data_IF_050356594690
#
_entry.id   IF_050356594690
#
_cell.length_a   1.000
_cell.length_b   1.000
_cell.length_c   1.000
_cell.angle_alpha   90.00
_cell.angle_beta   90.00
_cell.angle_gamma   90.00
#
_symmetry.space_group_name_H-M   'P 1'
#
loop_
_entity.id
_entity.type
_entity.pdbx_description
1 polymer ?
#
# COMPACT_ATOMS: atom_id res chain seq x y z
N UNK A 1 4.50 -21.48 -10.49
CA UNK A 1 3.26 -21.59 -11.52
C UNK A 1 1.92 -22.23 -10.22
N UNK A 2 2.10 -22.70 -9.27
CA UNK A 2 0.98 -23.27 -8.46
C UNK A 2 0.04 -21.50 -7.71
N UNK A 3 1.11 -20.74 -7.44
CA UNK A 3 1.05 -19.43 -6.78
C UNK A 3 0.03 -18.09 -8.06
N UNK A 4 0.57 -18.24 -9.10
CA UNK A 4 0.09 -17.62 -10.08
C UNK A 4 -1.03 -17.99 -10.14
N UNK A 5 -1.76 -18.99 -10.91
CA UNK A 5 -2.93 -19.74 -10.82
C UNK A 5 -3.99 -18.99 -9.56
N UNK A 6 -3.20 -19.72 -8.32
CA UNK A 6 -4.15 -18.80 -7.57
C UNK A 6 -4.44 -17.18 -7.36
N UNK A 7 -3.75 -16.42 -7.76
CA UNK A 7 -3.85 -15.25 -7.66
C UNK A 7 -4.60 -14.93 -8.52
N UNK A 8 -5.12 -15.34 -9.49
CA UNK A 8 -5.22 -15.29 -10.66
C UNK A 8 -7.13 -15.54 -10.41
N UNK A 9 -7.12 -16.77 -9.76
CA UNK A 9 -8.72 -17.30 -9.10
C UNK A 9 -9.42 -16.27 -8.00
N UNK A 10 -8.25 -16.11 -7.32
CA UNK A 10 -8.93 -14.70 -6.06
C UNK A 10 -9.24 -13.50 -7.39
N UNK A 11 -8.48 -12.68 -7.65
CA UNK A 11 -8.64 -11.59 -9.02
C UNK A 11 -10.17 -12.03 -9.84
N UNK A 12 -10.96 -13.10 -10.13
CA UNK A 12 -11.83 -13.73 -10.69
C UNK A 12 -12.95 -13.71 -9.80
N UNK A 13 -12.70 -14.56 -8.77
CA UNK A 13 -14.09 -14.86 -7.61
C UNK A 13 -14.24 -13.77 -6.77
N UNK A 14 -13.32 -12.43 -6.65
CA UNK A 14 -13.87 -10.54 -6.42
C UNK A 14 -15.09 -10.23 -7.51
N UNK A 15 -13.80 -11.00 -8.73
CA UNK A 15 -15.02 -10.13 -9.95
C UNK A 15 -16.11 -10.72 -10.51
N UNK A 16 -16.48 -12.13 -9.61
CA UNK A 16 -17.46 -12.81 -9.92
C UNK A 16 -18.74 -11.94 -9.86
N UNK A 17 -19.43 -11.97 -10.82
CA UNK A 17 -20.81 -11.53 -10.26
C UNK A 17 -22.16 -11.45 -11.47
N UNK A 18 -22.98 -12.49 -11.53
CA UNK A 18 -24.22 -13.13 -12.16
C UNK A 18 -25.22 -12.99 -11.75
N UNK A 19 -25.91 -11.77 -12.27
CA UNK A 19 -27.36 -11.85 -11.26
C UNK A 19 -28.60 -12.39 -12.08
N UNK A 20 -29.29 -13.60 -10.80
CA UNK A 20 -30.66 -14.14 -11.87
C UNK A 20 -31.07 -13.75 -10.65
N UNK A 21 -32.78 -14.31 -10.92
CA UNK A 21 -33.79 -14.26 -10.52
C UNK A 21 -34.27 -15.89 -10.06
N UNK A 22 -34.35 -16.01 -8.55
CA UNK A 22 -34.90 -17.54 -8.39
C UNK A 22 -36.53 -17.55 -8.98
N UNK A 23 -37.01 -18.56 -9.70
CA UNK A 23 -38.72 -19.10 -9.51
C UNK A 23 -39.45 -19.20 -8.64
N UNK A 24 -39.01 -19.76 -7.47
CA UNK A 24 -39.83 -20.07 -6.36
C UNK A 24 -39.75 -19.30 -5.25
N UNK A 25 -38.73 -18.49 -4.67
CA UNK A 25 -38.92 -16.95 -4.03
C UNK A 25 -38.75 -15.78 -4.79
N UNK A 26 -38.96 -15.84 -5.71
CA UNK A 26 -38.91 -14.56 -6.81
C UNK A 26 -37.91 -13.74 -5.91
N UNK A 27 -36.92 -13.71 -5.57
CA UNK A 27 -35.80 -13.03 -5.30
C UNK A 27 -34.44 -13.64 -6.09
N UNK A 28 -34.00 -11.61 -5.86
CA UNK A 28 -32.23 -12.07 -6.89
C UNK A 28 -31.26 -12.67 -5.69
N UNK A 29 -30.69 -13.36 -6.88
CA UNK A 29 -29.45 -14.34 -6.48
C UNK A 29 -28.49 -13.75 -6.93
N UNK A 30 -27.20 -13.59 -6.46
CA UNK A 30 -25.76 -13.25 -6.88
C UNK A 30 -25.21 -14.79 -6.85
N UNK A 31 -24.22 -15.03 -8.24
CA UNK A 31 -23.94 -16.24 -8.55
C UNK A 31 -23.83 -17.65 -7.93
N UNK A 32 -25.54 -17.51 -7.94
CA UNK A 32 -26.30 -18.25 -7.75
C UNK A 32 -26.85 -18.76 -6.71
N UNK A 33 -26.68 -17.73 -5.46
CA UNK A 33 -26.54 -17.64 -4.03
C UNK A 33 -27.67 -16.83 -3.45
N UNK A 34 -28.14 -16.66 -2.54
CA UNK A 34 -28.76 -15.72 -1.52
C UNK A 34 -28.00 -15.26 -1.20
N UNK A 35 -27.42 -13.55 -0.82
CA UNK A 35 -26.57 -12.74 -0.77
C UNK A 35 -26.33 -12.81 0.69
N UNK A 36 -27.38 -12.80 1.53
CA UNK A 36 -27.17 -13.18 3.00
C UNK A 36 -26.52 -14.49 3.27
N UNK A 37 -26.08 -15.01 2.35
CA UNK A 37 -25.42 -16.24 2.75
C UNK A 37 -23.68 -15.98 2.51
N UNK A 38 -23.58 -14.85 1.84
CA UNK A 38 -22.00 -14.55 1.56
C UNK A 38 -21.48 -14.05 2.97
N UNK A 39 -20.15 -14.49 3.57
CA UNK A 39 -19.74 -13.95 4.87
C UNK A 39 -19.11 -12.62 4.77
N UNK A 40 -19.71 -12.16 5.69
CA UNK A 40 -19.44 -10.00 5.74
C UNK A 40 -17.48 -10.30 5.47
N UNK A 41 -16.49 -11.32 5.40
CA UNK A 41 -15.34 -10.64 5.86
C UNK A 41 -15.20 -11.54 4.08
N UNK A 42 -15.99 -12.22 3.72
CA UNK A 42 -15.20 -12.72 2.56
C UNK A 42 -14.33 -12.27 1.80
N UNK A 43 -14.03 -10.80 1.57
CA UNK A 43 -13.75 -10.13 0.40
C UNK A 43 -12.24 -9.39 1.17
N UNK A 44 -12.31 -9.41 2.46
CA UNK A 44 -10.86 -9.58 3.32
C UNK A 44 -10.17 -10.42 3.32
N UNK A 45 -11.02 -11.56 3.48
CA UNK A 45 -10.00 -13.20 3.64
C UNK A 45 -9.32 -13.13 2.37
N UNK A 46 -10.09 -12.90 1.00
CA UNK A 46 -9.68 -12.78 -0.22
C UNK A 46 -8.35 -11.72 -0.07
N UNK A 47 -8.22 -11.06 0.14
CA UNK A 47 -7.49 -10.04 0.00
C UNK A 47 -5.84 -10.43 0.59
N UNK A 48 -6.31 -10.66 1.77
CA UNK A 48 -5.23 -11.30 2.60
C UNK A 48 -4.10 -12.54 1.79
N UNK A 49 -5.14 -13.13 1.17
CA UNK A 49 -4.31 -14.10 0.63
C UNK A 49 -3.95 -13.96 -0.26
N UNK A 50 -4.51 -12.75 -1.19
CA UNK A 50 -3.46 -12.47 -2.69
C UNK A 50 -2.60 -11.43 -2.08
N UNK A 51 -2.61 -10.88 -0.77
CA UNK A 51 -1.50 -10.24 -0.56
C UNK A 51 -0.04 -11.32 -0.37
N UNK A 52 -0.44 -12.39 0.50
CA UNK A 52 0.76 -13.31 0.80
C UNK A 52 1.29 -14.03 -0.41
N UNK A 53 0.04 -14.52 -1.48
CA UNK A 53 0.78 -15.23 -2.60
C UNK A 53 1.16 -14.10 -3.35
N UNK A 54 1.11 -13.42 -3.34
CA UNK A 54 2.20 -12.34 -4.49
C UNK A 54 3.37 -12.40 -4.08
N UNK A 55 3.51 -12.01 -2.64
CA UNK A 55 4.88 -12.16 -2.08
C UNK A 55 5.12 -13.24 -2.25
N UNK A 56 4.51 -14.23 -1.87
CA UNK A 56 5.75 -15.74 -2.23
C UNK A 56 6.33 -15.57 -3.81
N UNK A 57 5.23 -15.26 -4.92
CA UNK A 57 5.43 -15.29 -6.37
C UNK A 57 6.71 -14.39 -6.66
N UNK A 58 6.46 -13.28 -5.68
CA UNK A 58 7.83 -12.58 -5.60
C UNK A 58 8.94 -13.03 -5.26
N UNK A 59 9.44 -13.50 -4.75
CA UNK A 59 10.26 -14.82 -3.93
C UNK A 59 11.12 -15.66 -4.55
N UNK A 60 9.65 -16.33 -5.78
CA UNK A 60 10.03 -17.27 -6.40
C UNK A 60 10.51 -16.97 -8.12
N UNK A 61 9.50 -16.29 -8.53
CA UNK A 61 9.94 -16.71 -10.29
C UNK A 61 8.88 -15.04 -10.52
N UNK A 62 8.62 -14.07 -9.94
CA UNK A 62 7.72 -12.86 -10.61
C UNK A 62 8.38 -11.75 -11.79
N UNK A 63 7.89 -11.74 -12.43
CA UNK A 63 8.06 -10.55 -13.32
C UNK A 63 6.91 -9.34 -13.68
N UNK A 64 7.90 -8.22 -13.95
CA UNK A 64 7.06 -7.38 -13.85
C UNK A 64 5.50 -7.38 -14.92
N UNK A 65 5.72 -8.35 -15.95
CA UNK A 65 5.27 -8.55 -17.13
C UNK A 65 4.09 -9.18 -16.10
N UNK A 66 4.22 -10.01 -15.51
CA UNK A 66 3.11 -10.73 -15.00
C UNK A 66 2.10 -10.23 -14.21
N UNK A 67 2.57 -9.01 -12.99
CA UNK A 67 2.12 -8.10 -12.22
C UNK A 67 1.29 -7.14 -13.01
N UNK A 68 1.79 -7.16 -14.17
CA UNK A 68 0.93 -6.30 -15.11
C UNK A 68 0.14 -6.74 -15.67
N UNK A 69 0.25 -7.96 -15.98
CA UNK A 69 -1.59 -8.86 -16.48
C UNK A 69 -2.25 -8.80 -15.47
N UNK A 70 -1.82 -9.38 -14.20
CA UNK A 70 -2.91 -9.01 -12.74
C UNK A 70 -3.26 -7.60 -12.66
N UNK A 71 -2.63 -6.71 -13.16
CA UNK A 71 -3.66 -5.40 -12.79
C UNK A 71 -4.40 -5.01 -14.35
N UNK A 72 -4.08 -6.14 -14.92
CA UNK A 72 -4.97 -5.72 -16.49
C UNK A 72 -6.48 -6.50 -16.12
N UNK A 73 -5.70 -7.68 -15.38
CA UNK A 73 -7.76 -8.94 -14.98
C UNK A 73 -8.03 -7.94 -14.20
N UNK A 74 -7.06 -7.35 -13.12
CA UNK A 74 -8.52 -6.58 -11.72
C UNK A 74 -8.65 -5.23 -12.59
N UNK A 75 -8.05 -4.66 -13.82
CA UNK A 75 -8.87 -3.31 -14.56
C UNK A 75 -9.98 -4.11 -15.12
N UNK A 76 -10.55 -5.19 -15.91
CA UNK A 76 -11.27 -6.21 -16.30
C UNK A 76 -12.46 -6.41 -15.54
N UNK A 77 -11.80 -7.05 -14.30
CA UNK A 77 -13.26 -7.26 -13.22
C UNK A 77 -13.37 -6.04 -12.25
N UNK A 78 -12.79 -4.86 -12.58
CA UNK A 78 -13.33 -3.60 -12.00
C UNK A 78 -14.79 -3.01 -13.04
N UNK A 79 -14.50 -3.07 -14.22
CA UNK A 79 -15.48 -2.85 -15.78
C UNK A 79 -16.29 -3.59 -15.37
N UNK A 80 -16.40 -5.26 -15.20
CA UNK A 80 -17.55 -6.03 -15.23
C UNK A 80 -18.11 -5.45 -14.16
N UNK A 81 -17.57 -5.27 -12.80
CA UNK A 81 -18.51 -4.75 -11.39
C UNK A 81 -19.51 -3.71 -11.54
N UNK A 82 -18.77 -2.65 -12.49
CA UNK A 82 -19.36 -1.67 -12.56
C UNK A 82 -20.26 -1.50 -13.26
N UNK A 83 -20.36 -2.40 -14.71
CA UNK A 83 -21.88 -2.46 -15.64
C UNK A 83 -22.43 -3.55 -15.11
N UNK A 84 -21.94 -4.16 -14.24
CA UNK A 84 -23.52 -4.92 -13.07
C UNK A 84 -24.27 -3.82 -12.20
N UNK A 85 -23.28 -3.12 -11.36
CA UNK A 85 -23.85 -1.81 -10.70
C UNK A 85 -24.46 -1.12 -11.39
N UNK A 86 -24.48 -0.93 -12.58
CA UNK A 86 -25.26 0.15 -13.12
C UNK A 86 -26.36 -0.05 -13.56
N UNK A 87 -26.21 -1.51 -14.36
CA UNK A 87 -28.00 -2.24 -14.59
C UNK A 87 -28.76 -2.70 -13.68
N UNK A 88 -27.91 -2.51 -12.18
CA UNK A 88 -28.54 -3.29 -11.06
C UNK A 88 -30.26 -2.54 -10.71
N UNK A 89 -30.34 -1.50 -11.01
CA UNK A 89 -31.73 -0.39 -10.05
C UNK A 89 -32.26 -0.77 -11.87
N UNK A 90 -31.95 -0.38 -12.91
CA UNK A 90 -32.85 -1.13 -14.00
C UNK A 90 -33.40 -2.29 -13.94
N UNK A 91 -32.55 -3.38 -14.08
CA UNK A 91 -32.86 -4.73 -13.41
C UNK A 91 -33.85 -5.11 -12.65
N UNK A 92 -33.70 -4.32 -11.41
CA UNK A 92 -34.99 -4.70 -10.37
C UNK A 92 -36.52 -3.61 -10.47
N UNK A 93 -36.59 -2.75 -11.05
CA UNK A 93 -37.25 -1.88 -12.04
C UNK A 93 -38.43 -2.25 -12.63
N UNK A 94 -37.27 -3.25 -14.19
CA UNK A 94 -38.04 -3.97 -14.89
C UNK A 94 -39.15 -5.67 -14.48
N UNK A 95 -37.72 -6.14 -13.87
CA UNK A 95 -38.28 -7.60 -13.89
C UNK A 95 -39.99 -7.35 -12.50
N UNK A 96 -39.40 -5.59 -11.41
CA UNK A 96 -40.89 -5.67 -10.43
C UNK A 96 -41.97 -5.60 -11.51
N UNK A 97 -41.75 -4.37 -12.70
CA UNK A 97 -43.39 -4.10 -13.35
C UNK A 97 -43.60 -5.40 -14.21
N UNK A 98 -43.07 -6.12 -14.29
CA UNK A 98 -43.77 -7.73 -14.99
C UNK A 98 -44.08 -8.27 -13.22
N UNK A 99 -44.02 -8.07 -12.48
CA UNK A 99 -44.29 -9.14 -10.91
C UNK A 99 -43.51 -10.26 -11.45
N UNK A 100 -42.18 -10.31 -11.50
CA UNK A 100 -41.54 -11.53 -11.53
C UNK A 100 -40.39 -11.75 -10.43
N UNK A 101 -40.44 -10.25 -9.54
CA UNK A 101 -40.08 -10.09 -8.40
C UNK A 101 -40.73 -10.24 -7.07
N UNK A 102 -40.69 -10.55 -5.67
CA UNK A 102 -41.14 -10.90 -4.33
C UNK A 102 -40.95 -9.34 -3.79
N UNK A 103 -41.88 -9.47 -2.51
CA UNK A 103 -42.02 -8.19 -1.80
C UNK A 103 -40.55 -7.74 -1.32
N UNK A 104 -39.74 -8.83 -1.19
CA UNK A 104 -38.51 -8.75 -0.51
C UNK A 104 -37.35 -8.23 -1.16
N UNK A 105 -37.20 -8.42 -2.67
CA UNK A 105 -36.40 -8.08 -3.83
C UNK A 105 -35.90 -6.57 -3.63
N UNK A 106 -36.77 -5.66 -3.31
CA UNK A 106 -35.76 -4.27 -2.81
C UNK A 106 -34.51 -4.68 -2.25
N UNK A 107 -34.72 -5.14 -1.20
CA UNK A 107 -33.79 -5.04 0.24
C UNK A 107 -32.72 -5.82 -0.43
N UNK A 108 -33.10 -6.94 -0.88
CA UNK A 108 -32.14 -7.67 -1.08
C UNK A 108 -31.29 -7.31 -2.65
N UNK A 109 -31.88 -6.39 -3.40
CA UNK A 109 -30.74 -5.63 -4.63
C UNK A 109 -30.15 -4.41 -3.60
N UNK A 110 -30.42 -4.05 -2.82
CA UNK A 110 -29.76 -2.92 -1.92
C UNK A 110 -28.27 -3.86 -1.19
N UNK A 111 -28.84 -5.00 -0.83
CA UNK A 111 -27.43 -5.87 -0.37
C UNK A 111 -26.65 -6.01 -1.36
N UNK A 112 -27.37 -6.68 -2.51
CA UNK A 112 -26.10 -6.60 -3.71
C UNK A 112 -25.79 -5.81 -4.00
N UNK A 113 -25.85 -4.78 -3.91
CA UNK A 113 -25.11 -3.47 -4.63
C UNK A 113 -24.11 -2.96 -3.88
N UNK A 114 -24.51 -3.40 -2.15
CA UNK A 114 -23.81 -2.80 -1.01
C UNK A 114 -22.33 -3.82 -1.46
N UNK A 115 -22.32 -5.47 -1.65
CA UNK A 115 -21.82 -6.25 -1.90
C UNK A 115 -20.59 -5.89 -2.92
N UNK A 116 -21.34 -5.43 -3.68
CA UNK A 116 -20.68 -5.34 -5.45
C UNK A 116 -19.76 -3.98 -5.16
N UNK A 117 -20.32 -3.19 -4.23
CA UNK A 117 -19.14 -1.68 -3.57
C UNK A 117 -17.76 -2.53 -3.14
N UNK A 118 -18.05 -3.04 -1.89
CA UNK A 118 -17.14 -4.02 -1.64
C UNK A 118 -15.99 -5.21 -2.42
N UNK A 119 -16.62 -5.52 -2.74
CA UNK A 119 -16.05 -6.28 -4.16
C UNK A 119 -14.96 -5.23 -5.11
N UNK A 120 -15.80 -4.31 -5.90
CA UNK A 120 -15.08 -3.43 -6.41
C UNK A 120 -14.00 -2.62 -5.77
N UNK A 121 -14.02 -2.13 -4.82
CA UNK A 121 -13.20 -1.56 -3.73
C UNK A 121 -11.97 -2.26 -3.29
N UNK A 122 -11.96 -3.26 -3.26
CA UNK A 122 -11.03 -4.75 -2.46
C UNK A 122 -10.44 -4.70 -4.26
N UNK A 123 -10.86 -5.13 -5.36
CA UNK A 123 -10.03 -5.04 -7.01
C UNK A 123 -8.97 -3.75 -6.81
N UNK A 124 -9.37 -2.74 -6.45
CA UNK A 124 -8.93 -1.12 -6.07
C UNK A 124 -7.66 -1.21 -5.30
N UNK A 125 -8.07 -1.63 -4.29
CA UNK A 125 -6.72 -1.87 -3.49
C UNK A 125 -6.50 -2.91 -4.21
N UNK A 126 -6.33 -4.24 -4.69
CA UNK A 126 -5.91 -5.04 -5.58
C UNK A 126 -4.29 -4.60 -6.36
N UNK A 127 -5.49 -3.89 -7.37
CA UNK A 127 -4.21 -2.94 -8.05
C UNK A 127 -3.30 -1.92 -7.19
N UNK A 128 -4.09 -0.94 -6.50
CA UNK A 128 -3.03 0.01 -6.27
C UNK A 128 -1.70 -0.87 -5.28
N UNK A 129 -1.97 -1.98 -4.44
CA UNK A 129 -0.86 -2.95 -3.82
C UNK A 129 0.20 -3.30 -5.15
N UNK A 130 -0.47 -4.10 -6.56
CA UNK A 130 0.33 -4.30 -7.78
C UNK A 130 1.21 -3.10 -8.10
N UNK A 131 0.67 -1.84 -8.22
CA UNK A 131 1.24 -1.07 -8.80
C UNK A 131 2.44 -0.38 -8.06
N UNK A 132 1.98 -0.48 -6.32
CA UNK A 132 3.27 -0.35 -5.56
C UNK A 132 4.50 -1.67 -5.65
N UNK A 133 4.18 -2.69 -6.07
CA UNK A 133 4.65 -3.94 -5.90
C UNK A 133 6.17 -3.50 -7.13
N UNK A 134 5.59 -3.58 -8.41
CA UNK A 134 6.03 -3.11 -9.76
C UNK A 134 6.89 -2.12 -9.37
N UNK A 135 6.12 -0.76 -8.54
CA UNK A 135 7.51 0.75 -8.75
C UNK A 135 8.52 0.02 -8.14
N UNK A 136 8.88 -0.86 -7.02
CA UNK A 136 9.79 -1.11 -6.17
C UNK A 136 10.27 -2.30 -6.55
N UNK A 137 9.55 -3.16 -7.66
CA UNK A 137 10.14 -4.31 -7.99
C UNK A 137 11.77 -3.89 -8.46
N UNK A 138 12.65 -4.87 -7.93
CA UNK A 138 13.99 -5.19 -7.93
C UNK A 138 14.80 -4.28 -7.01
N UNK A 139 13.93 -3.55 -5.90
CA UNK A 139 14.60 -2.76 -4.73
C UNK A 139 14.25 -3.82 -3.47
N UNK A 140 14.29 -4.59 -3.24
CA UNK A 140 13.50 -5.93 -2.23
C UNK A 140 14.44 -6.65 -1.99
N UNK A 141 15.16 -6.35 -0.87
CA UNK A 141 16.19 -7.26 -0.10
C UNK A 141 15.62 -8.77 0.30
N UNK A 142 16.65 -9.92 -0.11
CA UNK A 142 16.04 -11.17 0.59
C UNK A 142 15.05 -11.18 2.14
N UNK A 143 15.59 -10.13 2.75
CA UNK A 143 15.10 -9.54 4.40
C UNK A 143 13.93 -9.53 4.05
N UNK A 144 13.10 -8.62 3.52
CA UNK A 144 12.11 -8.12 3.55
C UNK A 144 11.07 -8.88 3.26
N UNK A 145 11.39 -10.17 2.87
CA UNK A 145 10.46 -11.13 2.88
C UNK A 145 10.31 -12.34 3.80
N UNK A 146 11.56 -12.31 5.08
CA UNK A 146 11.52 -13.29 5.97
C UNK A 146 10.76 -12.98 6.99
N UNK A 147 10.51 -11.84 7.45
CA UNK A 147 9.04 -11.50 8.47
C UNK A 147 7.74 -11.89 8.69
N UNK A 148 7.47 -11.96 6.95
CA UNK A 148 6.18 -13.00 6.95
C UNK A 148 5.86 -14.32 7.04
N UNK A 149 7.06 -15.07 7.21
CA UNK A 149 6.86 -16.34 7.47
C UNK A 149 6.28 -16.53 9.12
N UNK A 150 6.46 -15.97 9.87
CA UNK A 150 6.17 -15.35 11.38
C UNK A 150 5.23 -14.74 12.03
N UNK A 151 4.45 -13.90 11.28
CA UNK A 151 3.49 -13.13 11.47
C UNK A 151 2.06 -13.66 11.54
N UNK A 152 2.12 -14.32 13.19
CA UNK A 152 0.26 -14.73 13.47
C UNK A 152 -0.72 -13.34 12.82
N UNK A 153 -2.08 -13.76 12.59
CA UNK A 153 -3.25 -13.57 12.45
C UNK A 153 -3.23 -11.97 13.28
N UNK A 154 -3.19 -11.00 12.55
CA UNK A 154 -3.98 -9.49 13.44
C UNK A 154 -5.10 -10.18 13.21
N UNK A 155 -5.87 -9.14 14.38
CA UNK A 155 -7.27 -9.29 14.81
C UNK A 155 -7.89 -8.40 14.16
N UNK A 156 -9.52 -8.64 14.05
CA UNK A 156 -10.22 -7.62 12.88
C UNK A 156 -10.48 -6.48 13.51
N UNK A 157 -9.63 -5.41 13.03
CA UNK A 157 -10.13 -4.16 13.05
C UNK A 157 -9.59 -3.54 11.51
N UNK A 158 -10.52 -3.41 10.93
CA UNK A 158 -9.69 -2.36 9.67
C UNK A 158 -9.99 -0.80 9.69
N UNK A 159 -8.58 -0.66 10.22
CA UNK A 159 -7.63 0.49 10.53
C UNK A 159 -7.19 0.41 9.23
N UNK A 160 -7.09 1.06 8.07
CA UNK A 160 -6.37 1.13 6.62
C UNK A 160 -5.50 2.14 6.87
N UNK A 161 -4.87 2.54 7.72
CA UNK A 161 -3.56 3.34 7.54
C UNK A 161 -2.64 2.16 7.32
N UNK A 162 -1.95 1.93 6.26
CA UNK A 162 -0.49 1.64 6.21
C UNK A 162 0.43 2.83 7.12
N UNK A 163 0.55 2.64 7.78
CA UNK A 163 1.75 3.12 8.64
C UNK A 163 2.56 2.22 7.77
N UNK A 164 3.24 2.27 6.95
CA UNK A 164 4.97 1.68 6.53
C UNK A 164 5.82 2.60 7.73
N UNK A 165 6.29 1.44 8.50
CA UNK A 165 7.20 1.58 9.44
C UNK A 165 8.09 2.46 9.24
N UNK A 166 8.40 4.00 9.47
CA UNK A 166 9.62 4.41 9.18
C UNK A 166 10.63 5.02 10.30
N UNK A 167 11.41 4.61 9.64
CA UNK A 167 12.76 4.78 10.31
C UNK A 167 12.84 6.14 10.38
N UNK A 168 13.09 6.51 12.24
CA UNK A 168 13.15 7.98 12.86
C UNK A 168 14.50 7.92 13.15
N UNK A 169 15.08 9.26 12.89
CA UNK A 169 15.77 9.78 12.85
C UNK A 169 15.69 10.68 14.13
N UNK A 170 16.69 10.38 14.72
CA UNK A 170 17.12 11.05 16.06
C UNK A 170 17.25 12.55 16.10
N UNK A 171 17.19 13.18 14.89
CA UNK A 171 17.92 14.47 14.44
C UNK A 171 16.80 15.73 13.84
N UNK A 172 16.59 16.85 14.30
CA UNK A 172 15.66 17.77 13.67
C UNK A 172 15.64 17.19 12.49
N UNK A 173 14.71 17.86 11.07
CA UNK A 173 14.15 18.02 10.22
C UNK A 173 15.05 18.11 9.22
N UNK A 174 16.24 19.29 9.61
CA UNK A 174 16.84 19.71 8.96
C UNK A 174 18.39 19.08 8.61
N UNK A 175 18.98 18.71 10.03
CA UNK A 175 19.61 17.77 10.44
C UNK A 175 19.47 16.09 9.13
N UNK A 176 18.34 15.84 9.43
CA UNK A 176 17.96 14.85 8.84
C UNK A 176 18.12 14.28 7.26
N UNK A 177 17.83 15.63 6.77
CA UNK A 177 17.96 16.31 5.44
C UNK A 177 19.63 16.27 5.00
N UNK A 178 20.40 17.08 5.92
CA UNK A 178 21.56 16.93 5.70
C UNK A 178 22.16 15.90 5.71
N UNK A 179 22.17 15.13 6.83
CA UNK A 179 22.41 13.66 6.84
C UNK A 179 22.29 12.47 5.71
N UNK A 180 20.70 12.83 5.59
CA UNK A 180 20.69 11.99 4.23
C UNK A 180 21.49 12.41 3.09
N UNK A 181 21.86 13.49 2.71
CA UNK A 181 22.59 14.35 1.55
C UNK A 181 23.90 13.88 1.56
N UNK A 182 24.47 14.13 2.52
CA UNK A 182 25.84 13.37 3.06
C UNK A 182 26.21 12.13 2.79
N UNK A 183 25.23 10.86 3.09
CA UNK A 183 24.87 9.81 2.78
C UNK A 183 25.25 10.07 1.00
N UNK A 184 24.20 10.47 0.59
CA UNK A 184 24.05 10.15 -0.54
C UNK A 184 25.70 10.86 -1.57
N UNK A 185 26.18 12.02 -1.09
CA UNK A 185 27.65 12.18 -1.63
C UNK A 185 28.56 11.43 -0.76
N UNK A 186 28.64 10.92 0.20
CA UNK A 186 29.06 9.65 0.69
C UNK A 186 29.18 8.26 -0.73
N UNK A 187 28.29 8.53 -1.45
CA UNK A 187 28.32 7.42 -2.51
C UNK A 187 27.58 6.23 -2.09
N UNK A 188 27.08 6.27 -0.21
CA UNK A 188 26.08 4.87 0.55
C UNK A 188 25.68 5.19 -0.22
N UNK A 189 24.48 5.99 -0.44
CA UNK A 189 23.49 6.60 -0.65
C UNK A 189 23.39 7.15 -2.36
N UNK A 190 23.00 5.93 -3.11
CA UNK A 190 22.44 6.59 -4.92
C UNK A 190 20.87 7.11 -5.14
N UNK A 191 20.27 7.83 -5.48
CA UNK A 191 19.31 8.30 -6.49
C UNK A 191 19.54 8.57 -7.80
N UNK A 192 18.30 7.45 -8.72
CA UNK A 192 18.45 7.80 -9.68
C UNK A 192 18.16 9.38 -10.69
N UNK A 193 17.28 9.93 -9.77
CA UNK A 193 17.24 11.58 -10.16
C UNK A 193 16.68 12.52 -8.87
N UNK A 194 16.22 13.56 -9.09
CA UNK A 194 15.49 14.27 -7.99
C UNK A 194 14.16 13.84 -7.17
N UNK A 195 13.50 13.80 -7.71
CA UNK A 195 12.08 12.81 -7.89
C UNK A 195 12.38 11.81 -7.08
N UNK A 196 13.40 10.54 -7.58
CA UNK A 196 13.21 9.49 -6.52
C UNK A 196 13.73 9.74 -5.26
N UNK A 197 14.76 10.28 -5.15
CA UNK A 197 15.50 10.59 -3.96
C UNK A 197 14.37 11.67 -3.02
N UNK A 198 13.19 12.66 -3.32
CA UNK A 198 12.00 13.18 -3.08
C UNK A 198 10.99 11.92 -2.43
N UNK A 199 10.87 10.94 -2.79
CA UNK A 199 9.93 10.05 -2.61
C UNK A 199 10.63 8.90 -1.91
N UNK A 200 11.50 8.66 -1.73
CA UNK A 200 12.29 7.88 -1.05
C UNK A 200 12.17 8.67 0.20
N UNK A 201 12.96 9.63 0.59
CA UNK A 201 12.60 10.34 1.76
C UNK A 201 11.30 10.26 2.62
N UNK A 202 10.32 10.66 2.05
CA UNK A 202 9.05 11.47 2.50
C UNK A 202 8.06 9.86 2.32
N UNK A 203 8.49 8.96 1.52
CA UNK A 203 8.05 7.49 2.18
C UNK A 203 8.60 6.90 3.41
N UNK A 204 10.34 7.03 3.48
CA UNK A 204 10.83 5.74 4.67
C UNK A 204 11.11 6.06 5.98
N UNK A 205 11.37 8.09 5.90
CA UNK A 205 11.71 9.09 7.19
C UNK A 205 10.78 9.47 7.79
N UNK A 206 11.05 9.47 9.47
CA UNK A 206 10.57 10.23 10.15
C UNK A 206 11.57 10.90 10.80
N UNK A 207 11.61 12.47 11.30
CA UNK A 207 12.76 13.30 11.93
C UNK A 207 11.95 13.55 13.40
N UNK A 208 13.04 13.44 14.41
CA UNK A 208 12.68 13.96 16.24
C UNK A 208 12.20 15.09 16.08
N UNK A 209 11.23 15.80 16.27
CA UNK A 209 10.77 17.49 16.82
C UNK A 209 11.34 17.62 17.75
N UNK A 210 12.57 18.44 17.99
CA UNK A 210 13.17 19.40 18.97
C UNK A 210 12.69 20.77 19.89
N UNK A 211 12.17 21.05 18.41
CA UNK A 211 11.59 22.50 18.97
C UNK A 211 10.49 22.20 20.22
N UNK A 212 10.47 23.56 21.11
CA UNK A 212 8.83 23.69 21.80
C UNK A 212 7.64 24.30 21.08
N UNK A 213 6.79 23.14 20.89
CA UNK A 213 5.82 23.53 19.73
C UNK A 213 5.23 22.47 20.38
N UNK A 214 3.51 21.67 20.21
CA UNK A 214 2.64 20.87 20.27
C UNK A 214 2.83 19.34 20.12
N UNK A 215 4.48 19.01 19.01
CA UNK A 215 5.11 18.01 18.98
C UNK A 215 6.13 17.67 19.24
N UNK A 216 6.85 18.84 20.04
CA UNK A 216 7.77 18.64 20.98
C UNK A 216 8.04 16.64 21.42
N UNK A 217 9.04 16.43 21.16
CA UNK A 217 9.95 15.16 21.56
C UNK A 217 9.10 13.47 20.85
N UNK A 218 8.62 14.15 19.70
CA UNK A 218 7.49 12.94 18.99
C UNK A 218 8.40 12.97 17.50
N UNK A 219 7.66 11.94 16.52
CA UNK A 219 8.35 11.47 15.34
C UNK A 219 7.60 12.51 14.62
N UNK A 220 7.85 12.74 13.71
CA UNK A 220 7.51 13.63 12.51
C UNK A 220 7.74 13.21 11.20
N UNK A 221 6.95 12.71 10.06
CA UNK A 221 7.16 12.92 8.97
C UNK A 221 8.15 13.70 8.35
N UNK A 222 8.90 13.39 7.53
CA UNK A 222 9.54 14.07 6.76
C UNK A 222 8.83 13.88 5.35
N UNK A 223 8.45 15.44 5.18
CA UNK A 223 7.89 16.01 3.90
C UNK A 223 7.78 17.07 3.18
N UNK A 224 8.01 17.59 1.69
CA UNK A 224 7.72 18.51 0.88
C UNK A 224 8.75 18.67 0.96
N UNK A 225 10.36 17.65 0.52
CA UNK A 225 11.43 18.29 0.56
C UNK A 225 12.00 18.26 -0.71
N UNK A 226 11.38 18.92 -1.63
CA UNK A 226 11.45 19.38 -2.81
C UNK A 226 12.15 20.59 -3.09
N UNK A 227 11.97 21.43 -2.12
CA UNK A 227 12.37 22.77 -2.11
C UNK A 227 14.08 22.60 -1.19
N UNK A 228 14.03 21.60 -0.05
CA UNK A 228 14.90 21.56 0.35
C UNK A 228 16.74 21.34 0.32
N UNK A 229 16.39 20.20 -0.91
CA UNK A 229 17.37 20.36 -1.46
C UNK A 229 18.05 20.95 -2.59
N UNK A 230 17.39 22.07 -3.17
CA UNK A 230 17.94 23.19 -4.03
C UNK A 230 18.73 23.72 -3.19
N UNK A 231 18.52 24.32 -1.77
CA UNK A 231 19.38 24.77 -0.32
C UNK A 231 20.59 23.80 -0.13
N UNK A 232 20.17 22.57 -0.15
CA UNK A 232 21.25 21.98 0.17
C UNK A 232 22.90 21.83 -0.83
N UNK A 233 21.95 22.61 -2.23
CA UNK A 233 23.06 22.40 -3.15
C UNK A 233 23.43 23.68 -3.23
N UNK A 234 23.00 24.57 -2.62
CA UNK A 234 23.50 25.68 -2.72
C UNK A 234 24.54 26.40 -2.61
N UNK A 235 25.08 27.33 -3.59
CA UNK A 235 26.31 28.10 -3.12
C UNK A 235 26.53 29.39 -2.68
N UNK A 236 25.36 29.67 -1.83
CA UNK A 236 24.83 30.87 -1.31
C UNK A 236 25.24 30.92 0.06
N UNK A 237 25.67 31.81 0.40
CA UNK A 237 26.79 32.29 1.62
C UNK A 237 25.65 31.67 2.87
N UNK A 238 24.23 32.63 2.58
CA UNK A 238 23.10 32.36 3.81
C UNK A 238 22.65 30.97 4.02
N UNK A 239 22.89 29.74 2.91
CA UNK A 239 22.23 28.38 3.17
C UNK A 239 23.69 27.40 3.28
N UNK A 240 24.89 28.28 2.56
CA UNK A 240 26.44 27.70 3.12
C UNK A 240 26.65 27.44 4.64
N UNK A 241 26.32 28.95 4.65
CA UNK A 241 26.92 28.64 6.53
C UNK A 241 25.64 27.95 7.67
N UNK A 242 24.27 28.21 7.97
CA UNK A 242 23.40 27.06 8.18
C UNK A 242 23.65 25.56 7.94
N UNK A 243 23.72 24.97 6.89
CA UNK A 243 24.46 23.81 6.50
C UNK A 243 25.74 23.18 6.92
N UNK A 244 27.23 24.04 7.02
CA UNK A 244 28.20 23.79 7.44
C UNK A 244 27.94 23.45 8.77
N UNK A 245 27.25 24.13 9.62
CA UNK A 245 27.51 24.43 11.36
C UNK A 245 26.06 22.73 11.57
N UNK A 246 25.48 22.74 10.86
CA UNK A 246 24.72 20.98 11.05
C UNK A 246 25.74 20.21 10.53
N UNK A 247 26.57 20.22 9.88
CA UNK A 247 27.47 19.08 9.60
C UNK A 247 28.61 19.08 10.62
N UNK A 248 28.91 20.03 11.14
CA UNK A 248 29.57 20.41 12.47
C UNK A 248 29.31 19.33 13.29
N UNK A 249 28.15 19.45 13.80
CA UNK A 249 27.07 18.82 14.45
C UNK A 249 27.15 17.90 14.38
N UNK A 250 26.65 17.03 13.47
CA UNK A 250 26.54 15.69 12.96
C UNK A 250 27.96 14.45 12.69
N UNK A 251 28.84 15.37 12.72
CA UNK A 251 30.38 15.02 12.64
C UNK A 251 30.60 14.71 14.10
N UNK A 252 29.85 15.50 15.18
CA UNK A 252 30.33 15.06 16.00
C UNK A 252 29.78 13.77 16.93
N UNK A 253 28.21 13.70 16.88
CA UNK A 253 27.35 12.80 16.74
C UNK A 253 27.53 11.38 16.27
N UNK A 254 28.16 11.51 15.33
CA UNK A 254 28.79 10.26 14.82
C UNK A 254 30.57 9.57 15.16
N UNK A 255 31.15 10.95 15.49
CA UNK A 255 32.50 10.61 16.10
C UNK A 255 32.22 9.82 17.67
N UNK A 256 31.34 10.50 18.67
CA UNK A 256 31.09 9.60 19.87
C UNK A 256 30.36 8.73 19.74
N UNK A 257 29.35 8.17 18.52
CA UNK A 257 28.82 7.01 17.73
C UNK A 257 30.54 5.89 17.37
N UNK A 258 31.11 6.61 17.12
CA UNK A 258 32.67 5.55 16.60
C UNK A 258 33.22 4.93 18.05
N UNK A 259 33.55 5.94 18.59
CA UNK A 259 34.03 5.63 20.31
C UNK A 259 33.42 4.38 20.83
N UNK A 260 31.90 3.92 20.64
CA UNK A 260 31.05 2.63 20.88
C UNK A 260 31.36 2.16 20.20
N UNK A 261 32.42 1.85 19.14
CA UNK A 261 32.97 0.99 18.16
C UNK A 261 34.39 0.75 18.78
N UNK A 262 34.21 -0.12 19.77
CA UNK A 262 35.34 -0.72 20.13
C UNK A 262 36.00 -1.66 19.47
N UNK A 263 36.90 -0.51 18.89
CA UNK A 263 37.77 -1.82 17.46
C UNK A 263 39.07 -2.21 18.46
N UNK A 264 38.88 -3.01 19.47
CA UNK A 264 39.75 -3.75 20.03
C UNK A 264 40.96 -4.09 19.75
N UNK A 265 41.81 -3.26 18.94
CA UNK A 265 42.89 -3.77 18.58
C UNK A 265 43.76 -3.91 19.52
N UNK A 266 44.08 -5.11 19.78
CA UNK A 266 45.10 -6.01 20.10
C UNK A 266 46.38 -5.36 19.92
N UNK A 267 47.40 -4.39 20.40
CA UNK A 267 48.64 -4.05 20.16
C UNK A 267 49.32 -5.27 20.91
#
# INVERSE_FOLDING_TARGET
>A
MKNALIIENIIKEISKAHLTIDSDTKDFLINGTIPQEVPQDFCVLLYRDFQQRIKLQLKENCSIELLKEYITQTDSGVKRLDNVIGHLRVNYVLAKSKDEVGENAESTIEYIGAMLKIKNKTLSFIKSFLENEIKYFGYSTSEDYKTFEDTKEPESDILISEKTERATLMLSRIESLVFLYTLEKSGILKFDNDSHREKFIENNFNYFETRNNKNKDTAIPIQSTKYDFPKLKSTHRDEVIPNNKVLDRLKDILNDGFLEFNFGGKS
#
